data_IF_145100732750
#
_entry.id   IF_145100732750
#
_cell.length_a   1.000
_cell.length_b   1.000
_cell.length_c   1.000
_cell.angle_alpha   90.00
_cell.angle_beta   90.00
_cell.angle_gamma   90.00
#
_symmetry.space_group_name_H-M   'P 1'
#
loop_
_entity.id
_entity.type
_entity.pdbx_description
1 polymer ?
#
# COMPACT_ATOMS: atom_id res chain seq x y z
N UNK A 1 -7.46 19.44 -2.59
CA UNK A 1 -6.40 19.53 -4.21
C UNK A 1 -6.71 20.41 -4.99
N UNK A 2 -5.46 20.93 -5.04
CA UNK A 2 -5.24 21.72 -6.27
C UNK A 2 -4.13 21.15 -7.19
N UNK A 3 -4.80 21.18 -8.84
CA UNK A 3 -4.31 20.50 -9.69
C UNK A 3 -2.52 21.49 -10.32
N UNK A 4 -1.71 20.80 -10.38
CA UNK A 4 -0.30 21.50 -10.66
C UNK A 4 0.17 21.60 -12.34
N UNK A 5 0.80 22.46 -12.63
CA UNK A 5 1.85 22.18 -13.83
C UNK A 5 2.24 21.01 -14.33
N UNK A 6 2.65 20.29 -13.18
CA UNK A 6 3.14 19.01 -13.67
C UNK A 6 2.14 18.04 -13.86
N UNK A 7 1.87 17.41 -15.12
CA UNK A 7 1.26 16.58 -15.09
C UNK A 7 0.70 15.39 -14.56
N UNK A 8 -0.22 15.37 -13.98
CA UNK A 8 -1.25 13.81 -12.94
C UNK A 8 -0.46 14.32 -11.32
N UNK A 9 -0.26 15.46 -11.22
CA UNK A 9 0.57 15.82 -9.79
C UNK A 9 -0.70 16.80 -9.36
N UNK A 10 -0.82 16.80 -7.90
CA UNK A 10 -1.92 17.61 -7.12
C UNK A 10 -1.34 17.62 -5.71
N UNK A 11 -1.66 19.12 -5.74
CA UNK A 11 -1.39 19.37 -3.75
C UNK A 11 -2.39 19.68 -3.35
N UNK A 12 -2.73 18.78 -1.48
CA UNK A 12 -3.37 18.88 -0.67
C UNK A 12 -3.07 19.83 -0.32
N UNK A 13 -4.56 20.60 0.08
CA UNK A 13 -4.66 21.50 0.57
C UNK A 13 -5.49 21.46 1.72
N UNK A 14 -5.27 21.99 2.83
CA UNK A 14 -5.52 21.43 4.49
C UNK A 14 -5.92 23.19 5.15
N UNK A 15 -7.22 23.84 5.18
CA UNK A 15 -7.19 24.84 6.35
C UNK A 15 -7.63 24.80 7.83
N UNK A 16 -6.31 25.10 8.66
CA UNK A 16 -6.83 24.85 10.14
C UNK A 16 -6.64 26.27 10.36
N UNK A 17 -7.76 27.06 10.69
CA UNK A 17 -8.37 27.94 11.33
C UNK A 17 -7.83 29.15 10.07
N UNK A 18 -6.22 30.03 10.64
CA UNK A 18 -6.18 31.03 9.86
C UNK A 18 -4.86 30.57 8.75
N UNK A 19 -4.65 28.94 8.96
CA UNK A 19 -2.98 28.86 8.32
C UNK A 19 -4.09 27.47 7.53
N UNK A 20 -3.24 27.98 5.62
CA UNK A 20 -2.83 27.13 5.14
C UNK A 20 -2.07 26.10 4.96
N UNK A 21 -1.77 24.69 4.94
CA UNK A 21 -1.20 23.89 4.90
C UNK A 21 -0.80 23.43 3.53
N UNK A 22 -0.08 22.72 3.02
CA UNK A 22 -0.02 22.24 1.47
C UNK A 22 0.69 21.07 1.95
N UNK A 23 0.30 20.06 1.48
CA UNK A 23 0.89 18.56 1.55
C UNK A 23 0.94 18.42 2.98
N UNK A 24 0.64 18.79 3.83
CA UNK A 24 0.72 18.39 5.05
C UNK A 24 2.07 19.41 5.66
N UNK A 25 2.97 19.01 5.02
CA UNK A 25 4.39 19.69 6.04
C UNK A 25 4.70 21.11 5.33
N UNK A 26 4.31 21.94 4.50
CA UNK A 26 4.70 23.55 3.90
C UNK A 26 3.60 24.14 4.32
N UNK A 27 3.98 25.80 4.74
CA UNK A 27 3.21 26.47 5.31
C UNK A 27 3.09 27.38 4.82
N UNK A 28 2.00 27.90 4.47
CA UNK A 28 1.55 29.44 3.85
C UNK A 28 1.64 30.25 4.28
N UNK A 29 2.63 31.30 4.19
CA UNK A 29 3.13 32.12 5.19
C UNK A 29 2.89 33.81 5.00
N UNK A 30 2.47 34.08 3.65
CA UNK A 30 1.84 34.90 2.88
C UNK A 30 0.97 34.62 1.70
N UNK A 31 -0.15 35.07 1.89
CA UNK A 31 -0.99 35.06 0.70
C UNK A 31 -1.50 35.56 0.10
N UNK A 32 -2.03 36.14 -1.39
CA UNK A 32 -2.35 37.10 -2.08
C UNK A 32 -1.80 38.09 -2.38
N UNK A 33 -0.34 37.88 -3.18
CA UNK A 33 0.39 38.89 -3.69
C UNK A 33 -0.17 38.81 -4.90
N UNK A 34 -0.98 40.28 -5.43
CA UNK A 34 -1.39 40.18 -6.71
C UNK A 34 -0.38 40.63 -7.98
N UNK A 35 -0.21 39.87 -9.14
CA UNK A 35 0.71 39.99 -9.81
C UNK A 35 -0.38 40.37 -11.13
N UNK A 36 0.14 40.65 -12.21
CA UNK A 36 -0.90 40.82 -13.71
C UNK A 36 -1.48 39.59 -14.26
N UNK A 37 -0.56 39.00 -14.15
CA UNK A 37 -0.90 37.51 -14.50
C UNK A 37 -1.35 36.24 -13.75
N UNK A 38 -1.75 36.38 -12.37
CA UNK A 38 -1.47 35.44 -11.36
C UNK A 38 -1.48 35.96 -9.95
N UNK A 39 -1.70 35.21 -8.91
CA UNK A 39 -1.28 35.36 -7.30
C UNK A 39 -0.10 34.46 -7.08
N UNK A 40 0.62 35.33 -6.30
CA UNK A 40 1.76 34.52 -5.53
C UNK A 40 1.17 34.36 -3.99
N UNK A 41 1.78 33.41 -3.36
CA UNK A 41 1.64 32.44 -2.40
C UNK A 41 2.81 32.44 -1.67
N UNK A 42 3.57 32.98 -0.45
CA UNK A 42 4.78 32.36 -0.15
C UNK A 42 4.74 31.48 0.89
N UNK A 43 5.93 30.59 0.72
CA UNK A 43 5.30 29.20 1.76
C UNK A 43 7.21 28.81 2.21
N UNK A 44 6.75 28.10 3.49
CA UNK A 44 7.87 28.57 4.40
C UNK A 44 9.12 27.18 4.26
N UNK A 45 8.78 26.10 3.28
CA UNK A 45 9.76 24.94 3.05
C UNK A 45 8.93 24.97 1.43
N UNK A 46 9.96 24.32 0.67
CA UNK A 46 10.29 23.76 -0.81
C UNK A 46 9.07 22.98 -1.02
N UNK A 47 7.80 23.09 -1.89
CA UNK A 47 7.09 22.35 -1.99
C UNK A 47 7.84 21.29 -2.92
N UNK A 48 8.09 19.87 -2.47
CA UNK A 48 8.44 18.88 -3.20
C UNK A 48 7.01 17.98 -3.85
N UNK A 49 7.37 17.48 -5.09
CA UNK A 49 6.20 16.94 -5.68
C UNK A 49 6.20 15.68 -4.95
N UNK A 50 5.30 14.75 -4.56
CA UNK A 50 5.49 13.68 -4.00
C UNK A 50 6.35 12.65 -4.57
N UNK A 51 7.13 11.61 -4.15
CA UNK A 51 8.07 10.83 -4.49
C UNK A 51 7.12 9.95 -5.83
N UNK A 52 7.28 10.20 -7.02
CA UNK A 52 6.70 9.05 -7.80
C UNK A 52 6.85 7.71 -7.36
N UNK A 53 5.62 7.04 -6.67
CA UNK A 53 6.09 5.29 -6.59
C UNK A 53 5.40 4.67 -7.58
N UNK A 54 5.00 5.72 -8.77
CA UNK A 54 4.11 4.62 -10.12
C UNK A 54 5.52 4.17 -10.86
N UNK A 55 6.32 4.70 -10.79
CA UNK A 55 7.86 4.17 -11.36
C UNK A 55 8.80 3.11 -10.98
N UNK A 56 8.36 2.66 -9.50
CA UNK A 56 8.83 1.86 -8.78
C UNK A 56 8.22 0.43 -8.92
N UNK A 57 8.42 -1.06 -9.01
CA UNK A 57 7.59 -1.95 -8.72
C UNK A 57 7.21 -2.15 -6.97
N UNK A 58 6.20 -3.10 -6.84
CA UNK A 58 5.95 -3.41 -5.82
C UNK A 58 6.91 -3.57 -4.78
N UNK A 59 7.75 -4.49 -5.26
CA UNK A 59 9.16 -4.74 -4.51
C UNK A 59 9.76 -4.07 -4.16
N UNK A 60 10.05 -3.17 -5.20
CA UNK A 60 11.42 -1.93 -4.76
C UNK A 60 10.43 -1.39 -3.66
N UNK A 61 9.52 -0.67 -3.94
CA UNK A 61 8.63 0.24 -2.76
C UNK A 61 8.68 -0.74 -1.03
N UNK A 62 8.41 -2.19 -1.28
CA UNK A 62 8.59 -2.67 -0.09
C UNK A 62 10.23 -2.74 0.20
N UNK A 63 10.91 -3.15 -0.26
CA UNK A 63 12.52 -2.60 0.25
C UNK A 63 12.86 -1.17 0.57
N UNK A 64 12.27 -0.31 -0.05
CA UNK A 64 12.83 0.87 0.23
C UNK A 64 11.64 1.41 1.92
N UNK A 65 10.61 0.83 1.81
CA UNK A 65 9.73 1.55 2.92
C UNK A 65 10.05 1.24 4.52
N UNK A 66 11.06 -0.14 4.48
CA UNK A 66 11.77 -0.08 5.92
C UNK A 66 10.92 -1.43 6.55
N UNK A 67 9.73 -1.34 6.50
CA UNK A 67 8.04 -2.05 7.37
C UNK A 67 8.07 -3.47 6.70
N UNK A 68 8.78 -3.57 5.81
CA UNK A 68 8.10 -5.12 5.21
C UNK A 68 9.55 -5.78 4.95
N UNK A 69 10.79 -5.54 5.97
CA UNK A 69 11.86 -6.57 6.15
C UNK A 69 11.83 -7.81 5.92
N UNK A 70 10.90 -8.23 6.64
CA UNK A 70 10.42 -10.18 6.83
C UNK A 70 9.84 -10.38 5.60
N UNK A 71 8.76 -9.67 5.08
CA UNK A 71 8.04 -10.00 3.51
C UNK A 71 9.41 -9.97 2.37
N UNK A 72 10.02 -9.19 2.55
CA UNK A 72 11.15 -8.90 1.30
C UNK A 72 12.16 -10.18 1.99
N UNK A 73 12.72 -11.00 2.80
CA UNK A 73 13.37 -11.65 2.82
C UNK A 73 12.39 -13.23 3.00
N UNK A 74 11.30 -13.36 3.28
CA UNK A 74 10.29 -13.92 2.71
C UNK A 74 10.35 -14.56 1.39
N UNK A 75 10.32 -13.39 -0.09
CA UNK A 75 9.80 -13.10 -1.23
C UNK A 75 11.15 -13.97 -1.99
N UNK A 76 12.19 -13.05 -1.53
CA UNK A 76 13.32 -13.29 -1.62
C UNK A 76 14.09 -15.15 -1.64
N UNK A 77 13.15 -15.62 -0.27
CA UNK A 77 13.41 -17.49 -0.20
C UNK A 77 12.70 -18.02 -0.94
N UNK A 78 11.64 -17.31 -1.28
CA UNK A 78 10.50 -17.96 -2.19
C UNK A 78 10.77 -17.75 -3.75
N UNK A 79 11.94 -17.02 -3.60
CA UNK A 79 12.05 -16.81 -5.50
C UNK A 79 10.83 -16.05 -5.94
N UNK A 80 10.35 -15.48 -4.94
CA UNK A 80 9.20 -14.79 -6.21
C UNK A 80 9.56 -12.99 -6.05
N UNK A 81 10.82 -12.66 -5.96
CA UNK A 81 10.55 -11.39 -6.08
C UNK A 81 10.71 -10.89 -7.40
N UNK A 82 11.09 -11.83 -8.70
CA UNK A 82 11.29 -11.96 -9.64
C UNK A 82 9.85 -11.89 -10.45
N UNK A 83 8.91 -12.87 -9.88
CA UNK A 83 7.66 -12.40 -10.24
C UNK A 83 6.75 -11.12 -9.70
N UNK A 84 7.03 -10.92 -9.01
CA UNK A 84 6.18 -9.51 -7.87
C UNK A 84 6.89 -8.28 -8.62
N UNK A 85 8.04 -8.26 -9.26
CA UNK A 85 8.40 -7.27 -10.09
C UNK A 85 8.27 -7.44 -11.37
N UNK A 86 7.19 -8.20 -11.76
CA UNK A 86 7.17 -8.56 -13.65
C UNK A 86 6.00 -7.72 -13.93
N UNK A 87 5.52 -7.83 -14.91
CA UNK A 87 4.40 -7.05 -15.64
C UNK A 87 3.08 -7.50 -14.74
N UNK A 88 2.46 -6.59 -14.02
CA UNK A 88 0.91 -6.26 -13.10
C UNK A 88 0.23 -6.61 -14.06
N UNK A 89 -0.89 -5.79 -13.75
CA UNK A 89 -1.10 -5.54 -12.55
C UNK A 89 -1.65 -6.19 -11.42
N UNK A 90 -0.79 -6.18 -10.59
CA UNK A 90 -1.29 -7.32 -9.22
C UNK A 90 -1.42 -5.97 -7.70
N UNK A 91 -2.23 -6.97 -6.87
CA UNK A 91 -2.44 -6.23 -5.46
C UNK A 91 -1.91 -7.13 -4.50
N UNK A 92 -1.32 -6.32 -3.81
CA UNK A 92 -0.40 -7.04 -2.76
C UNK A 92 -0.79 -6.48 -1.38
N UNK A 93 -1.45 -7.27 -0.44
CA UNK A 93 -1.97 -7.37 0.97
C UNK A 93 0.07 -7.46 2.24
N UNK A 94 0.60 -6.54 1.79
CA UNK A 94 2.03 -6.68 2.71
C UNK A 94 1.78 -6.16 4.08
N UNK A 95 2.08 -7.52 4.61
CA UNK A 95 2.23 -7.16 6.38
C UNK A 95 3.31 -6.89 6.86
N UNK A 96 3.24 -5.68 7.83
CA UNK A 96 4.44 -5.16 8.42
C UNK A 96 5.29 -6.38 9.34
N UNK A 97 6.36 -5.63 9.37
CA UNK A 97 7.41 -6.81 10.37
C UNK A 97 6.38 -6.59 11.72
N UNK A 98 5.62 -5.81 12.55
CA UNK A 98 4.70 -6.29 13.54
C UNK A 98 3.61 -6.93 13.48
N UNK A 99 3.38 -7.37 11.93
CA UNK A 99 2.21 -8.21 11.47
C UNK A 99 2.97 -9.78 11.94
N UNK A 100 4.05 -10.02 11.66
CA UNK A 100 4.59 -11.19 11.91
C UNK A 100 5.28 -11.51 12.76
N UNK A 101 5.56 -10.30 13.59
CA UNK A 101 5.51 -10.35 15.31
C UNK A 101 4.22 -10.60 16.38
N UNK A 102 3.41 -11.01 15.70
CA UNK A 102 2.08 -11.67 15.91
C UNK A 102 1.62 -13.08 16.14
N UNK A 103 2.55 -13.73 14.73
CA UNK A 103 2.99 -14.78 14.57
C UNK A 103 3.35 -15.81 16.03
N UNK A 104 3.04 -17.00 16.45
CA UNK A 104 3.51 -17.47 17.30
C UNK A 104 4.64 -18.01 17.13
N UNK A 105 6.20 -17.58 18.41
CA UNK A 105 7.37 -17.73 18.21
C UNK A 105 7.76 -19.20 17.30
N UNK A 106 8.74 -19.13 16.27
CA UNK A 106 8.92 -20.63 15.48
C UNK A 106 8.87 -20.16 14.35
N UNK A 107 7.28 -19.58 14.00
CA UNK A 107 6.41 -20.06 12.90
C UNK A 107 6.92 -19.20 11.48
N UNK A 108 7.95 -17.90 11.44
CA UNK A 108 8.02 -17.68 10.56
C UNK A 108 9.84 -17.98 10.11
N UNK A 109 10.43 -18.71 11.46
CA UNK A 109 11.79 -19.62 11.00
C UNK A 109 11.24 -20.95 10.26
N UNK A 110 10.07 -21.44 10.38
CA UNK A 110 9.49 -22.71 10.21
C UNK A 110 9.32 -22.71 8.89
N UNK A 111 8.51 -22.08 8.74
CA UNK A 111 8.07 -21.00 7.26
C UNK A 111 9.37 -21.09 6.34
N UNK A 112 10.31 -20.79 6.91
CA UNK A 112 11.26 -20.49 5.39
C UNK A 112 12.36 -21.33 5.10
N UNK A 113 11.90 -22.91 6.54
CA UNK A 113 12.10 -24.00 5.73
C UNK A 113 11.41 -24.94 5.30
N UNK A 114 10.32 -24.20 5.11
CA UNK A 114 9.27 -25.08 4.08
C UNK A 114 8.92 -23.81 2.98
N UNK A 115 9.77 -23.77 2.32
CA UNK A 115 9.47 -23.24 1.14
C UNK A 115 8.70 -23.20 0.27
N UNK A 116 7.93 -24.44 -0.05
CA UNK A 116 6.36 -24.49 -0.78
C UNK A 116 5.22 -24.37 0.38
N UNK A 117 5.26 -24.52 1.64
CA UNK A 117 4.43 -23.51 2.15
C UNK A 117 4.58 -21.87 2.33
N UNK A 118 5.57 -21.49 2.47
CA UNK A 118 5.72 -19.66 2.11
C UNK A 118 5.37 -19.36 1.21
N UNK A 119 5.62 -20.49 0.09
CA UNK A 119 5.13 -19.76 -1.59
C UNK A 119 3.65 -19.71 -1.06
N UNK A 120 2.74 -20.91 -0.44
CA UNK A 120 1.47 -20.71 -0.23
C UNK A 120 0.91 -19.77 -0.32
N UNK A 121 2.21 -19.12 0.85
CA UNK A 121 1.13 -17.92 2.14
C UNK A 121 1.44 -16.60 1.24
N UNK A 122 2.39 -16.43 0.57
CA UNK A 122 3.06 -15.69 -0.31
C UNK A 122 2.04 -15.26 -1.31
N UNK A 123 1.80 -16.16 -2.17
CA UNK A 123 0.56 -16.22 -3.17
C UNK A 123 -0.60 -15.99 -2.31
N UNK A 124 -0.70 -16.41 -1.20
CA UNK A 124 -2.71 -15.86 -0.61
C UNK A 124 -2.59 -14.44 -0.26
N UNK A 125 -1.36 -13.61 -0.16
CA UNK A 125 -1.06 -12.30 -0.07
C UNK A 125 -1.78 -11.43 -1.39
N UNK A 126 -1.51 -12.40 -2.92
CA UNK A 126 -1.27 -11.43 -3.94
C UNK A 126 -2.88 -11.33 -4.26
N UNK A 127 -3.18 -10.55 -5.51
CA UNK A 127 -4.60 -10.70 -5.94
C UNK A 127 -3.95 -10.41 -7.00
N UNK A 128 -4.46 -11.08 -7.77
CA UNK A 128 -4.25 -10.62 -9.66
C UNK A 128 -4.86 -9.55 -9.84
N UNK A 129 -4.44 -8.34 -10.56
CA UNK A 129 -5.44 -7.06 -10.93
C UNK A 129 -4.81 -6.28 -9.90
N UNK A 130 -5.22 -5.05 -10.68
CA UNK A 130 -5.26 -3.67 -9.65
C UNK A 130 -6.95 -3.46 -9.16
N UNK A 131 -6.25 -3.61 -7.79
CA UNK A 131 -7.78 -3.25 -6.70
C UNK A 131 -7.60 -2.36 -6.05
N UNK A 132 -8.06 -1.16 -6.19
CA UNK A 132 -7.80 0.12 -5.31
C UNK A 132 -8.64 -0.02 -4.06
N UNK A 133 -8.59 0.52 -2.82
CA UNK A 133 -9.49 0.81 -1.78
C UNK A 133 -10.88 1.37 -2.33
N UNK A 134 -11.21 2.20 -4.02
CA UNK A 134 -12.49 2.37 -3.57
C UNK A 134 -13.12 1.14 -4.21
N UNK A 135 -12.51 0.36 -5.68
CA UNK A 135 -13.21 -0.62 -5.66
C UNK A 135 -13.01 -1.64 -4.49
N UNK A 136 -12.39 -1.91 -3.89
CA UNK A 136 -12.33 -2.74 -2.23
C UNK A 136 -14.08 -2.33 -1.60
N UNK A 137 -13.99 -1.09 -1.52
CA UNK A 137 -15.42 -0.71 -0.73
C UNK A 137 -16.63 -0.92 -1.46
N UNK A 138 -16.86 -1.61 -2.91
CA UNK A 138 -17.86 -2.49 -3.82
C UNK A 138 -18.05 -3.94 -3.65
N UNK A 139 -16.86 -4.16 -2.83
CA UNK A 139 -16.62 -5.72 -2.87
C UNK A 139 -16.97 -6.15 -1.21
N UNK A 140 -17.85 -5.58 -0.53
CA UNK A 140 -18.06 -5.78 0.81
C UNK A 140 -19.65 -7.33 0.78
N UNK A 141 -18.61 -7.95 1.11
CA UNK A 141 -19.16 -9.21 1.45
C UNK A 141 -18.98 -9.82 0.75
N UNK A 142 -17.71 -10.04 -0.28
CA UNK A 142 -17.70 -10.75 -1.51
C UNK A 142 -16.33 -11.30 -1.55
N UNK A 143 -16.04 -12.14 -2.33
CA UNK A 143 -14.37 -13.22 -2.23
C UNK A 143 -13.72 -12.54 -3.33
N UNK A 144 -12.46 -12.43 -2.83
CA UNK A 144 -11.25 -11.83 -4.43
C UNK A 144 -10.88 -13.10 -4.18
N UNK A 145 -10.44 -13.31 -5.21
CA UNK A 145 -9.26 -14.57 -5.81
C UNK A 145 -8.36 -14.25 -5.78
N UNK A 146 -7.10 -15.01 -4.90
CA UNK A 146 -5.60 -15.08 -5.22
C UNK A 146 -5.04 -15.62 -6.17
N UNK A 147 -3.95 -15.20 -5.97
CA UNK A 147 -2.32 -15.80 -6.76
C UNK A 147 -2.46 -17.34 -6.88
N UNK A 148 -2.66 -17.96 -5.01
CA UNK A 148 -2.93 -19.24 -4.89
C UNK A 148 -3.88 -19.73 -5.06
N UNK A 149 -3.67 -20.56 -6.35
CA UNK A 149 -5.25 -21.56 -6.84
C UNK A 149 -6.32 -21.76 -6.34
N UNK A 150 -7.14 -21.88 -6.50
CA UNK A 150 -8.36 -22.16 -5.77
C UNK A 150 -8.63 -21.62 -4.20
N UNK A 151 -7.90 -20.35 -3.71
CA UNK A 151 -8.06 -20.10 -2.62
C UNK A 151 -8.14 -18.47 -2.61
N UNK A 152 -9.48 -17.93 -1.95
CA UNK A 152 -10.18 -17.05 -1.47
C UNK A 152 -9.97 -15.93 -0.46
N UNK A 153 -9.77 -14.52 -0.46
CA UNK A 153 -9.78 -13.75 0.38
C UNK A 153 -11.41 -13.31 0.78
N UNK A 154 -11.61 -13.38 1.57
CA UNK A 154 -12.87 -12.92 2.32
C UNK A 154 -12.78 -11.48 2.52
N UNK A 155 -13.48 -10.16 1.56
CA UNK A 155 -13.69 -8.84 2.25
C UNK A 155 -14.92 -8.59 2.62
N UNK A 156 -14.31 -8.19 4.24
CA UNK A 156 -15.66 -7.07 4.51
C UNK A 156 -15.31 -5.81 5.17
N UNK A 157 -16.25 -4.85 4.96
CA UNK A 157 -16.21 -3.59 5.58
C UNK A 157 -16.70 -3.34 6.67
N UNK A 158 -16.17 -2.77 7.41
CA UNK A 158 -16.53 -2.43 9.00
C UNK A 158 -16.60 -0.52 9.21
N UNK A 159 -17.52 0.03 8.80
CA UNK A 159 -17.42 1.35 8.54
C UNK A 159 -16.47 2.00 7.79
N UNK A 160 -15.17 2.73 8.39
CA UNK A 160 -14.05 3.18 7.23
C UNK A 160 -12.77 1.81 7.11
N UNK A 161 -13.46 1.22 8.09
CA UNK A 161 -12.05 -0.30 7.91
C UNK A 161 -12.11 -1.16 7.41
N UNK A 162 -11.26 -2.17 6.00
CA UNK A 162 -11.64 -2.61 4.96
C UNK A 162 -10.79 -3.89 6.13
N UNK A 163 -11.47 -5.16 6.49
CA UNK A 163 -11.04 -6.47 6.90
C UNK A 163 -11.38 -7.31 5.90
N UNK A 164 -9.75 -8.46 6.22
CA UNK A 164 -10.08 -9.38 5.60
C UNK A 164 -10.30 -10.36 6.16
N UNK A 165 -10.71 -11.68 5.50
CA UNK A 165 -10.95 -12.79 6.62
C UNK A 165 -11.58 -12.52 7.87
N UNK A 166 -12.27 -11.76 8.14
CA UNK A 166 -12.73 -11.35 9.26
C UNK A 166 -11.31 -10.55 10.56
N UNK A 167 -10.26 -11.57 10.59
CA UNK A 167 -9.53 -11.05 11.68
C UNK A 167 -8.17 -9.91 10.57
N UNK A 168 -7.53 -9.56 10.10
CA UNK A 168 -7.02 -9.09 9.42
C UNK A 168 -7.56 -7.41 8.71
N UNK A 169 -6.88 -6.46 9.35
CA UNK A 169 -7.19 -5.40 9.05
C UNK A 169 -5.83 -4.76 7.86
N UNK A 170 -6.46 -4.04 7.15
CA UNK A 170 -5.83 -2.96 6.01
C UNK A 170 -5.68 -1.69 6.69
N UNK A 171 -4.03 -0.92 7.13
CA UNK A 171 -4.21 -0.36 7.90
C UNK A 171 -4.11 0.80 7.08
N UNK A 172 -3.29 0.62 5.74
CA UNK A 172 -2.73 1.92 4.82
C UNK A 172 -3.29 0.99 3.38
N UNK A 173 -4.39 1.57 2.84
CA UNK A 173 -4.41 1.43 1.50
C UNK A 173 -4.07 2.40 0.05
N UNK A 174 -3.53 2.08 -1.07
CA UNK A 174 -3.71 2.77 -2.17
C UNK A 174 -2.20 3.34 -2.03
N UNK A 175 -1.10 2.26 -1.80
CA UNK A 175 0.65 2.74 -2.44
C UNK A 175 0.27 2.24 -3.75
N UNK A 176 0.36 3.12 -4.65
CA UNK A 176 0.51 2.98 -6.31
C UNK A 176 1.43 2.45 -6.54
N UNK A 177 1.71 1.14 -7.32
CA UNK A 177 2.96 1.11 -7.66
C UNK A 177 3.14 0.93 -9.18
N UNK A 178 4.45 0.69 -9.87
CA UNK A 178 4.32 1.14 -11.64
C UNK A 178 3.64 -0.65 -11.91
N UNK A 179 3.65 -1.55 -11.36
CA UNK A 179 3.12 -2.94 -11.62
C UNK A 179 1.87 -3.14 -10.84
N UNK A 180 1.33 -2.24 -10.09
CA UNK A 180 -0.16 -2.88 -9.03
C UNK A 180 -0.17 -1.66 -7.77
N UNK A 181 -0.91 -2.03 -6.87
CA UNK A 181 -1.06 -1.56 -5.68
C UNK A 181 -0.58 -2.44 -4.90
N UNK A 182 -0.22 -1.57 -3.55
CA UNK A 182 0.04 -2.55 -2.05
C UNK A 182 -1.20 -1.94 -1.20
N UNK A 183 -1.49 -3.02 -0.25
CA UNK A 183 -2.31 -2.29 1.33
C UNK A 183 -1.66 -3.23 2.73
N UNK A 184 -1.29 -2.25 2.95
CA UNK A 184 -1.07 -2.94 4.09
C UNK A 184 -1.64 -3.24 5.17
N UNK A 185 -1.25 -4.38 5.29
CA UNK A 185 -1.97 -4.89 7.02
C UNK A 185 -1.13 -5.52 8.11
N UNK A 186 -2.32 -5.68 9.19
CA UNK A 186 -1.61 -5.95 10.38
C UNK A 186 -1.35 -6.85 11.30
N UNK A 187 -1.90 -8.19 10.29
CA UNK A 187 -1.92 -9.19 10.58
C UNK A 187 -1.69 -10.27 8.98
N UNK A 188 -0.83 -10.88 9.28
CA UNK A 188 -0.57 -11.83 8.10
C UNK A 188 -1.60 -12.70 7.72
N UNK A 189 -2.05 -12.56 6.67
CA UNK A 189 -3.25 -13.65 6.14
C UNK A 189 -2.51 -15.39 5.79
N UNK A 190 -3.32 -16.27 6.65
CA UNK A 190 -2.89 -17.54 6.15
C UNK A 190 -4.10 -18.34 5.96
N UNK A 191 -4.01 -18.86 4.46
CA UNK A 191 -4.79 -20.20 3.36
C UNK A 191 -5.64 -21.00 4.96
N UNK A 192 -6.51 -21.35 4.35
CA UNK A 192 -7.73 -21.86 5.00
C UNK A 192 -6.89 -23.56 4.85
N UNK A 193 -6.43 -24.13 6.01
CA UNK A 193 -6.14 -25.45 6.02
C UNK A 193 -7.06 -26.41 5.74
N UNK A 194 -7.52 -27.23 4.39
CA UNK A 194 -8.81 -28.16 4.43
C UNK A 194 -8.36 -29.56 5.35
#
# INVERSE_FOLDING_TARGET
>A
MADTALEGKQIAIKIDGDKVMLNQDVMVIITDIEASNGVIHVVDTVLLPPADTTDKTIVEIAVEDGRFTTLVAALQAADLVDTLSGEGPFTVFAPTDDAFAKLPAGTVEALLEDIPQLTDILLYHVVPGKVMAADVLTLDGKMADTALEGKQIAIKIDGDKVMLNQDVMVIITDIVAANGVIHVIDTVLLPPTE
#
